data_IF_510994141198
#
_entry.id   IF_510994141198
#
_cell.length_a   1.000
_cell.length_b   1.000
_cell.length_c   1.000
_cell.angle_alpha   90.00
_cell.angle_beta   90.00
_cell.angle_gamma   90.00
#
_symmetry.space_group_name_H-M   'P 1'
#
loop_
_entity.id
_entity.type
_entity.pdbx_description
1 polymer ?
#
# COMPACT_ATOMS: atom_id res chain seq x y z
N UNK A 1 0.43 -11.65 -7.75
CA UNK A 1 1.52 -10.14 -7.27
C UNK A 1 2.64 -10.64 -8.23
N UNK A 2 3.23 -9.25 -8.67
CA UNK A 2 4.51 -9.20 -8.80
C UNK A 2 5.31 -9.27 -8.14
N UNK A 3 6.44 -9.81 -7.68
CA UNK A 3 7.48 -9.60 -6.81
C UNK A 3 7.66 -8.38 -6.54
N UNK A 4 7.82 -7.85 -7.83
CA UNK A 4 8.41 -6.22 -8.07
C UNK A 4 7.32 -5.37 -6.91
N UNK A 5 5.94 -5.60 -6.28
CA UNK A 5 5.00 -4.90 -6.24
C UNK A 5 5.15 -4.80 -4.59
N UNK A 6 5.61 -6.24 -4.27
CA UNK A 6 6.02 -6.56 -2.63
C UNK A 6 6.81 -5.80 -1.99
N UNK A 7 8.13 -5.93 -3.04
CA UNK A 7 9.68 -5.40 -3.22
C UNK A 7 9.30 -3.75 -2.64
N UNK A 8 8.55 -3.15 -3.84
CA UNK A 8 8.41 -1.44 -3.76
C UNK A 8 6.93 -1.53 -2.26
N UNK A 9 6.79 -2.06 -1.89
CA UNK A 9 5.43 -1.79 -1.20
C UNK A 9 6.40 -1.98 0.64
N UNK A 10 7.66 -2.96 0.34
CA UNK A 10 8.34 -3.31 1.58
C UNK A 10 9.29 -1.64 1.92
N UNK A 11 9.68 -1.32 0.35
CA UNK A 11 10.64 -0.51 0.08
C UNK A 11 10.10 1.16 0.67
N UNK A 12 8.49 1.16 -0.04
CA UNK A 12 7.76 2.24 1.09
C UNK A 12 7.75 2.01 2.71
N UNK A 13 7.41 1.03 2.91
CA UNK A 13 7.38 1.43 4.20
C UNK A 13 8.67 1.12 5.10
N UNK A 14 9.72 0.74 4.33
CA UNK A 14 10.84 0.75 5.32
C UNK A 14 10.99 2.57 5.45
N UNK A 15 11.20 3.02 4.07
CA UNK A 15 11.06 4.47 4.12
C UNK A 15 10.27 5.58 4.85
N UNK A 16 9.31 5.14 4.90
CA UNK A 16 8.15 5.32 6.39
C UNK A 16 8.86 5.29 7.81
N UNK A 17 9.40 4.31 8.26
CA UNK A 17 10.05 3.44 9.10
C UNK A 17 11.30 4.24 9.69
N UNK A 18 12.01 4.76 8.60
CA UNK A 18 12.94 4.83 8.76
C UNK A 18 12.80 7.05 9.05
N UNK A 19 11.87 7.27 7.89
CA UNK A 19 11.25 8.90 8.51
C UNK A 19 10.65 8.84 9.96
N UNK A 20 9.99 8.32 10.35
CA UNK A 20 9.22 7.99 11.17
C UNK A 20 10.63 7.44 12.79
N UNK A 21 11.14 6.72 12.71
CA UNK A 21 12.35 7.23 13.66
C UNK A 21 13.36 8.21 13.56
N UNK A 22 13.38 9.13 12.76
CA UNK A 22 14.52 10.25 12.89
C UNK A 22 13.88 10.70 12.60
N UNK A 23 11.80 11.35 12.67
CA UNK A 23 11.45 12.38 13.13
C UNK A 23 10.73 11.92 14.25
N UNK A 24 10.91 10.86 15.50
CA UNK A 24 10.15 10.80 16.40
C UNK A 24 10.49 11.95 17.73
N UNK A 25 11.78 12.73 17.58
CA UNK A 25 11.82 13.74 18.77
C UNK A 25 11.05 14.81 18.01
N UNK A 26 10.65 15.02 17.06
CA UNK A 26 9.35 16.44 17.13
C UNK A 26 8.89 17.03 17.76
N UNK A 27 8.71 18.22 18.32
CA UNK A 27 9.30 19.02 17.59
C UNK A 27 10.34 19.92 17.20
N UNK A 28 11.30 19.35 17.77
CA UNK A 28 12.64 20.46 17.95
C UNK A 28 13.89 19.19 17.66
N UNK A 29 14.62 18.76 16.36
CA UNK A 29 14.92 19.62 15.39
C UNK A 29 14.06 19.87 13.87
N UNK A 30 14.53 20.18 13.23
CA UNK A 30 13.72 20.38 11.57
C UNK A 30 13.98 19.02 11.26
N UNK A 31 12.05 18.56 10.57
CA UNK A 31 12.64 17.20 9.57
C UNK A 31 13.64 17.29 9.23
N UNK A 32 14.21 16.12 9.41
CA UNK A 32 15.39 14.97 8.99
C UNK A 32 14.58 13.90 8.02
N UNK A 33 15.01 13.75 6.54
CA UNK A 33 14.74 13.26 5.65
C UNK A 33 15.77 12.65 5.27
N UNK A 34 16.54 11.12 5.31
CA UNK A 34 17.90 10.90 4.67
C UNK A 34 19.16 12.10 4.92
N UNK A 35 18.83 12.46 5.79
CA UNK A 35 20.15 13.62 5.93
C UNK A 35 19.49 15.28 5.33
N UNK A 36 18.53 15.25 4.90
CA UNK A 36 18.09 16.30 4.01
C UNK A 36 17.53 16.70 5.01
N UNK A 37 17.56 18.52 5.75
CA UNK A 37 16.75 19.45 6.73
C UNK A 37 15.68 20.13 5.70
N UNK A 38 14.63 19.43 5.89
CA UNK A 38 12.95 19.81 5.55
C UNK A 38 12.67 20.99 6.51
N UNK A 39 12.35 22.40 6.49
CA UNK A 39 12.01 23.22 7.11
C UNK A 39 10.58 22.42 8.01
N UNK A 40 10.52 23.41 9.24
CA UNK A 40 9.60 22.38 10.11
C UNK A 40 8.15 23.11 9.58
N UNK A 41 7.38 21.62 8.92
CA UNK A 41 6.36 21.22 8.21
C UNK A 41 5.13 21.49 9.97
N UNK A 42 4.08 21.81 9.43
CA UNK A 42 2.68 21.66 10.53
C UNK A 42 2.86 20.13 10.98
N UNK A 43 2.34 19.93 11.94
CA UNK A 43 2.48 18.84 12.99
C UNK A 43 1.03 18.36 12.08
N UNK A 44 0.07 18.79 12.17
CA UNK A 44 -1.37 18.80 11.40
C UNK A 44 -0.76 17.88 9.95
N UNK A 45 0.07 18.67 9.12
CA UNK A 45 0.73 17.85 8.02
C UNK A 45 1.26 16.34 7.80
N UNK A 46 1.62 16.35 8.87
CA UNK A 46 2.84 15.19 9.18
C UNK A 46 1.65 14.36 9.32
N UNK A 47 0.62 14.10 10.71
CA UNK A 47 -0.64 13.68 10.53
C UNK A 47 -1.57 12.77 9.93
N UNK A 48 -1.89 13.98 8.94
CA UNK A 48 -3.02 14.21 7.71
C UNK A 48 -2.24 13.19 6.27
N UNK A 49 -0.68 13.31 6.37
CA UNK A 49 -0.08 12.88 5.57
C UNK A 49 0.19 11.28 5.84
N UNK A 50 0.17 10.91 7.56
CA UNK A 50 0.83 9.89 7.88
C UNK A 50 -0.75 8.74 7.64
N UNK A 51 -2.08 9.52 8.04
CA UNK A 51 -3.51 8.73 7.86
C UNK A 51 -3.59 8.97 6.47
N UNK A 52 -3.34 9.30 5.16
CA UNK A 52 -3.70 9.31 4.04
C UNK A 52 -2.82 8.35 3.46
N UNK A 53 -1.62 7.49 3.91
CA UNK A 53 -0.33 6.48 3.42
C UNK A 53 -1.50 5.41 4.16
N UNK A 54 -1.37 5.45 5.24
CA UNK A 54 -2.45 4.49 5.72
C UNK A 54 -3.60 3.85 5.19
N UNK A 55 -4.10 4.70 4.84
CA UNK A 55 -5.59 4.31 4.65
C UNK A 55 -5.16 3.74 2.86
N UNK A 56 -4.52 4.86 2.24
CA UNK A 56 -4.24 4.17 0.88
C UNK A 56 -3.82 2.72 0.79
N UNK A 57 -3.18 2.65 1.96
CA UNK A 57 -2.14 0.88 1.93
C UNK A 57 -3.38 -0.02 2.36
N UNK A 58 -4.43 0.37 3.38
CA UNK A 58 -5.56 -0.35 3.40
C UNK A 58 -6.68 -0.57 2.15
N UNK A 59 -6.46 0.80 1.33
CA UNK A 59 -7.59 0.51 0.44
C UNK A 59 -6.89 0.09 -0.51
N UNK A 60 -5.81 -0.22 -0.84
CA UNK A 60 -4.86 -0.84 -1.96
C UNK A 60 -5.29 -2.52 -1.67
N UNK A 61 -4.55 -2.90 -0.36
CA UNK A 61 -4.86 -4.31 -0.20
C UNK A 61 -6.22 -4.88 -0.69
N UNK A 62 -7.50 -4.12 0.03
CA UNK A 62 -9.02 -4.43 -0.62
C UNK A 62 -8.98 -4.25 -2.07
N UNK A 63 -8.47 -3.12 -2.92
CA UNK A 63 -8.84 -3.53 -4.06
C UNK A 63 -8.11 -4.86 -4.53
N UNK A 64 -6.97 -5.00 -4.24
CA UNK A 64 -6.12 -6.09 -5.05
C UNK A 64 -7.31 -7.24 -4.51
N UNK A 65 -7.70 -7.31 -2.90
CA UNK A 65 -8.50 -8.68 -2.70
C UNK A 65 -9.58 -9.05 -3.59
N UNK A 66 -10.48 -7.83 -3.68
CA UNK A 66 -11.64 -7.95 -4.55
C UNK A 66 -11.16 -8.41 -6.20
N UNK A 67 -10.09 -7.96 -6.49
CA UNK A 67 -9.74 -8.09 -7.79
C UNK A 67 -9.11 -9.57 -8.12
N UNK A 68 -8.69 -10.12 -6.52
CA UNK A 68 -8.65 -11.85 -7.17
C UNK A 68 -9.67 -12.37 -6.93
N UNK A 69 -10.69 -12.32 -5.95
CA UNK A 69 -12.00 -12.85 -5.58
C UNK A 69 -13.03 -12.89 -7.28
N UNK A 70 -12.96 -11.77 -8.32
CA UNK A 70 -13.54 -11.61 -9.10
C UNK A 70 -12.79 -12.76 -10.26
N UNK A 71 -11.58 -12.43 -10.19
CA UNK A 71 -10.65 -13.77 -11.24
C UNK A 71 -10.92 -14.86 -10.79
N UNK A 72 -11.00 -15.28 -9.48
CA UNK A 72 -11.55 -16.86 -9.03
C UNK A 72 -12.96 -16.96 -9.77
N UNK A 73 -13.78 -15.84 -9.21
CA UNK A 73 -15.42 -16.16 -9.96
C UNK A 73 -15.45 -16.44 -11.42
N UNK A 74 -14.43 -15.44 -12.27
CA UNK A 74 -14.18 -15.91 -13.66
C UNK A 74 -14.01 -17.48 -13.83
N UNK A 75 -13.01 -17.75 -13.16
CA UNK A 75 -12.44 -18.92 -13.43
C UNK A 75 -13.29 -19.96 -13.10
N UNK A 76 -14.40 -19.83 -11.82
CA UNK A 76 -15.20 -20.99 -11.86
C UNK A 76 -16.34 -21.05 -12.56
N UNK A 77 -16.75 -19.74 -13.25
CA UNK A 77 -17.50 -19.59 -14.17
C UNK A 77 -17.35 -20.19 -16.00
N UNK A 78 -15.74 -19.77 -16.07
CA UNK A 78 -15.65 -20.68 -17.00
C UNK A 78 -15.60 -22.26 -17.31
N UNK A 79 -15.28 -22.84 -16.17
CA UNK A 79 -14.94 -23.92 -15.97
C UNK A 79 -16.62 -24.72 -15.71
N UNK A 80 -17.19 -24.00 -15.18
CA UNK A 80 -18.80 -24.16 -15.20
C UNK A 80 -19.35 -24.55 -16.50
N UNK A 81 -19.03 -23.48 -17.36
CA UNK A 81 -19.47 -23.21 -19.05
C UNK A 81 -18.80 -24.25 -19.67
N UNK A 82 -17.68 -24.54 -19.91
CA UNK A 82 -17.35 -25.95 -20.02
C UNK A 82 -17.30 -27.09 -20.05
N UNK A 83 -17.69 -27.22 -18.85
CA UNK A 83 -18.20 -28.38 -18.16
C UNK A 83 -20.06 -28.92 -18.83
N UNK A 84 -20.79 -27.62 -19.06
CA UNK A 84 -22.25 -27.81 -19.53
C UNK A 84 -22.02 -28.19 -21.21
N UNK A 85 -20.89 -28.33 -21.84
CA UNK A 85 -20.81 -28.63 -23.02
C UNK A 85 -19.80 -29.47 -23.75
N UNK A 86 -20.03 -30.96 -23.42
CA UNK A 86 -20.71 -32.37 -23.98
C UNK A 86 -21.69 -33.10 -24.01
N UNK A 87 -22.57 -32.49 -25.07
CA UNK A 87 -23.22 -33.55 -25.27
C UNK A 87 -23.99 -32.77 -26.72
N UNK A 88 -22.81 -33.13 -28.36
CA UNK A 88 -23.51 -33.40 -29.71
C UNK A 88 -23.17 -35.13 -29.64
#
# INVERSE_FOLDING_TARGET
MSKIKLVLWLLVLGLLLVFAVENWHYPNPPLRLLRLEIPPLPQSLIIYTCLVIGFLAGWFSHVLRIKRELREAEAEAEKLASAESPAE
#
